data_IF_569239822500
#
_entry.id   IF_569239822500
#
_cell.length_a   1.000
_cell.length_b   1.000
_cell.length_c   1.000
_cell.angle_alpha   90.00
_cell.angle_beta   90.00
_cell.angle_gamma   90.00
#
_symmetry.space_group_name_H-M   'P 1'
#
loop_
_entity.id
_entity.type
_entity.pdbx_description
1 polymer ?
#
# COMPACT_ATOMS: atom_id res chain seq x y z
N UNK A 1 -21.98 6.60 -14.51
CA UNK A 1 -22.10 4.95 -14.61
C UNK A 1 -21.42 4.41 -13.68
N UNK A 2 -21.75 3.76 -12.98
CA UNK A 2 -21.12 2.91 -11.98
C UNK A 2 -20.61 1.43 -12.36
N UNK A 3 -19.08 1.17 -12.35
CA UNK A 3 -18.06 0.16 -12.74
C UNK A 3 -16.87 0.42 -12.84
N UNK A 4 -15.73 1.52 -13.11
CA UNK A 4 -15.10 1.89 -12.84
C UNK A 4 -14.08 1.61 -13.88
N UNK A 5 -13.16 1.14 -13.86
CA UNK A 5 -12.13 0.91 -15.14
C UNK A 5 -12.42 -0.46 -15.93
N UNK A 6 -13.44 -1.38 -15.24
CA UNK A 6 -14.74 -2.40 -16.55
C UNK A 6 -15.10 -1.68 -17.32
N UNK A 7 -15.95 -0.42 -16.99
CA UNK A 7 -16.79 0.60 -18.04
C UNK A 7 -15.61 1.04 -18.84
N UNK A 8 -14.73 1.29 -18.57
CA UNK A 8 -13.79 2.31 -19.61
C UNK A 8 -13.38 1.57 -20.53
N UNK A 9 -13.13 0.67 -20.51
CA UNK A 9 -12.19 -0.71 -21.12
C UNK A 9 -13.25 -1.76 -21.79
N UNK A 10 -14.20 -1.62 -21.90
CA UNK A 10 -15.49 -2.32 -21.87
C UNK A 10 -15.44 -1.38 -23.10
N UNK A 11 -16.03 -0.24 -22.79
CA UNK A 11 -16.27 0.86 -23.71
C UNK A 11 -15.59 1.22 -25.29
N UNK A 12 -14.39 1.60 -24.65
CA UNK A 12 -13.32 1.72 -26.02
C UNK A 12 -13.03 0.28 -26.37
N UNK A 13 -13.00 -0.97 -25.49
CA UNK A 13 -12.21 -2.05 -26.26
C UNK A 13 -12.99 -3.23 -26.30
N UNK A 14 -14.11 -2.88 -25.57
CA UNK A 14 -15.76 -4.15 -26.13
C UNK A 14 -15.66 -4.83 -24.39
N UNK A 15 -16.10 -5.51 -24.13
CA UNK A 15 -16.79 -6.61 -23.27
C UNK A 15 -15.64 -7.67 -22.85
N UNK A 16 -14.72 -8.30 -23.79
CA UNK A 16 -13.75 -8.99 -23.62
C UNK A 16 -12.58 -8.68 -22.84
N UNK A 17 -12.13 -7.08 -23.47
CA UNK A 17 -11.11 -6.57 -22.83
C UNK A 17 -11.54 -6.07 -21.29
N UNK A 18 -12.86 -5.20 -21.24
CA UNK A 18 -13.21 -5.20 -20.09
C UNK A 18 -12.91 -6.29 -19.00
N UNK A 19 -13.46 -7.61 -19.27
CA UNK A 19 -13.50 -8.91 -18.67
C UNK A 19 -11.69 -8.90 -18.09
N UNK A 20 -10.88 -8.94 -18.87
CA UNK A 20 -8.97 -9.34 -18.70
C UNK A 20 -8.72 -7.95 -17.84
N UNK A 21 -9.24 -6.78 -18.17
CA UNK A 21 -8.52 -5.59 -17.22
C UNK A 21 -9.48 -5.78 -15.78
N UNK A 22 -10.69 -6.18 -15.63
CA UNK A 22 -10.86 -6.14 -14.11
C UNK A 22 -10.37 -7.44 -13.34
N UNK A 23 -9.84 -8.45 -14.27
CA UNK A 23 -9.36 -9.89 -13.66
C UNK A 23 -7.74 -9.49 -13.39
N UNK A 24 -7.24 -8.72 -14.48
CA UNK A 24 -5.95 -8.62 -14.15
C UNK A 24 -5.73 -7.41 -13.16
N UNK A 25 -6.46 -6.58 -12.73
CA UNK A 25 -6.67 -5.13 -11.22
C UNK A 25 -6.86 -6.45 -10.19
N UNK A 26 -7.72 -7.08 -10.32
CA UNK A 26 -7.95 -8.07 -9.18
C UNK A 26 -6.83 -8.88 -8.82
N UNK A 27 -6.40 -9.59 -9.34
CA UNK A 27 -5.05 -10.22 -9.40
C UNK A 27 -4.11 -9.63 -9.24
N UNK A 28 -3.79 -8.25 -9.24
CA UNK A 28 -3.12 -7.70 -9.32
C UNK A 28 -2.62 -7.02 -7.50
N UNK A 29 -4.06 -7.32 -7.29
CA UNK A 29 -4.34 -6.70 -5.91
C UNK A 29 -3.94 -7.55 -4.58
N UNK A 30 -3.84 -8.82 -5.24
CA UNK A 30 -3.29 -9.76 -4.08
C UNK A 30 -2.21 -10.13 -3.22
N UNK A 31 -0.99 -9.81 -4.35
CA UNK A 31 0.42 -9.73 -3.83
C UNK A 31 0.74 -8.49 -3.27
N UNK A 32 0.06 -7.67 -3.77
CA UNK A 32 -0.25 -6.14 -3.20
C UNK A 32 -0.47 -6.01 -2.09
N UNK A 33 -2.03 -6.37 -1.66
CA UNK A 33 -1.78 -7.04 -0.07
C UNK A 33 -1.12 -7.61 0.77
N UNK A 34 -0.37 -9.15 -0.03
CA UNK A 34 0.31 -9.19 1.06
C UNK A 34 1.89 -8.60 1.49
N UNK A 35 1.89 -7.85 0.85
CA UNK A 35 2.98 -6.65 0.89
C UNK A 35 3.01 -5.65 1.64
N UNK A 36 1.79 -4.87 1.33
CA UNK A 36 1.68 -4.09 2.87
C UNK A 36 1.14 -5.11 4.39
N UNK A 37 0.55 -5.88 4.08
CA UNK A 37 0.58 -6.60 5.32
C UNK A 37 1.41 -6.86 6.06
N UNK A 38 2.83 -6.98 5.76
CA UNK A 38 4.15 -7.76 6.02
C UNK A 38 4.91 -6.35 6.22
N UNK A 39 4.35 -5.08 5.52
CA UNK A 39 5.08 -3.77 6.09
C UNK A 39 3.78 -3.25 7.39
N UNK A 40 2.87 -3.80 7.63
CA UNK A 40 2.09 -4.17 8.77
C UNK A 40 2.50 -4.73 10.21
N UNK A 41 2.55 -5.55 9.55
CA UNK A 41 3.27 -6.74 10.63
C UNK A 41 4.57 -6.82 11.25
N UNK A 42 5.55 -6.18 10.32
CA UNK A 42 7.13 -5.38 10.87
C UNK A 42 7.30 -4.37 11.69
N UNK A 43 6.11 -3.11 11.15
CA UNK A 43 5.89 -2.67 11.67
C UNK A 43 5.48 -2.35 13.48
N UNK A 44 4.53 -2.96 13.56
CA UNK A 44 3.83 -3.80 14.74
C UNK A 44 4.96 -4.28 15.42
N UNK A 45 6.37 -4.68 14.68
CA UNK A 45 7.05 -5.74 15.67
C UNK A 45 8.13 -4.29 16.49
N UNK A 46 7.90 -3.18 15.70
CA UNK A 46 8.91 -1.99 16.67
C UNK A 46 7.74 -1.40 17.21
N UNK A 47 6.76 -1.48 18.18
CA UNK A 47 5.68 -0.78 19.31
C UNK A 47 6.38 -2.21 19.97
N UNK A 48 6.57 -3.01 20.32
CA UNK A 48 6.27 -4.11 20.64
C UNK A 48 8.31 -4.54 20.79
N UNK A 49 8.75 -5.49 20.51
CA UNK A 49 10.51 -5.93 20.31
C UNK A 49 10.85 -5.48 18.52
N UNK A 50 11.46 -4.81 18.08
CA UNK A 50 12.21 -5.05 16.87
C UNK A 50 12.51 -6.23 16.05
N UNK A 51 12.93 -7.31 17.06
CA UNK A 51 13.32 -8.40 16.78
C UNK A 51 12.30 -9.52 16.16
N UNK A 52 11.19 -8.85 16.59
CA UNK A 52 9.70 -9.73 16.04
C UNK A 52 9.79 -9.49 14.62
N UNK A 53 10.24 -8.11 13.83
CA UNK A 53 10.17 -7.79 12.68
C UNK A 53 10.62 -9.02 11.68
N UNK A 54 11.89 -9.53 12.24
CA UNK A 54 12.72 -10.95 11.60
C UNK A 54 12.33 -12.22 11.11
N UNK A 55 11.05 -12.00 12.52
CA UNK A 55 10.24 -13.45 13.24
C UNK A 55 9.10 -13.97 12.00
N UNK A 56 9.50 -15.07 11.14
CA UNK A 56 8.82 -15.41 10.04
C UNK A 56 6.93 -15.85 10.65
N UNK A 57 7.15 -16.10 11.77
CA UNK A 57 5.90 -16.77 12.50
C UNK A 57 5.19 -15.52 12.92
N UNK A 58 5.88 -15.03 13.58
CA UNK A 58 5.01 -13.63 13.53
C UNK A 58 4.42 -12.49 12.60
N UNK A 59 4.91 -12.49 11.70
CA UNK A 59 5.02 -11.90 10.14
C UNK A 59 3.74 -12.47 10.06
N UNK A 60 4.11 -13.75 9.65
CA UNK A 60 3.05 -14.54 8.78
C UNK A 60 2.05 -14.37 9.37
N UNK A 61 1.33 -14.79 10.74
CA UNK A 61 0.05 -14.79 11.70
C UNK A 61 0.41 -13.37 11.86
N UNK A 62 0.72 -12.42 11.90
CA UNK A 62 -0.28 -11.07 11.65
C UNK A 62 -0.65 -10.88 10.53
N UNK A 63 0.22 -10.94 8.97
CA UNK A 63 -0.55 -11.00 8.33
C UNK A 63 -1.72 -11.44 8.12
N UNK A 64 -2.17 -12.81 8.04
CA UNK A 64 -3.32 -13.36 7.78
C UNK A 64 -3.77 -12.99 8.66
N UNK A 65 -3.87 -12.90 10.27
CA UNK A 65 -5.24 -12.15 11.28
C UNK A 65 -5.52 -10.92 10.94
N UNK A 66 -4.67 -10.06 10.33
CA UNK A 66 -5.06 -8.20 9.98
C UNK A 66 -5.73 -8.60 8.03
N UNK A 67 -5.51 -9.51 7.58
CA UNK A 67 -6.03 -9.36 6.42
C UNK A 67 -7.57 -10.11 6.36
N UNK A 68 -7.64 -11.49 7.52
CA UNK A 68 -9.01 -11.75 7.85
C UNK A 68 -9.72 -10.58 8.56
N UNK A 69 -9.25 -9.97 9.46
CA UNK A 69 -9.92 -8.63 10.42
C UNK A 69 -10.33 -8.09 9.19
N UNK A 70 -9.60 -7.44 8.32
CA UNK A 70 -10.07 -6.27 7.57
C UNK A 70 -11.00 -7.35 6.43
N UNK A 71 -10.94 -8.08 5.73
CA UNK A 71 -11.96 -8.86 5.46
C UNK A 71 -13.56 -8.98 6.19
N UNK A 72 -13.80 -9.48 7.36
CA UNK A 72 -14.69 -9.56 7.98
C UNK A 72 -15.15 -8.27 8.25
N UNK A 73 -14.58 -7.05 8.63
CA UNK A 73 -14.74 -6.38 8.76
C UNK A 73 -15.59 -5.80 7.41
N UNK A 74 -14.99 -5.76 6.39
CA UNK A 74 -15.71 -5.37 5.22
C UNK A 74 -16.86 -5.60 4.72
N UNK A 75 -17.32 -7.09 5.67
CA UNK A 75 -18.46 -8.03 4.81
C UNK A 75 -19.69 -7.24 6.01
N UNK A 76 -19.04 -6.44 6.96
CA UNK A 76 -20.20 -5.84 7.60
C UNK A 76 -20.85 -4.32 7.13
N UNK A 77 -19.97 -4.12 5.62
CA UNK A 77 -20.36 -3.10 4.86
C UNK A 77 -20.41 -1.37 5.33
N UNK A 78 -18.94 -0.90 5.71
CA UNK A 78 -18.55 0.57 6.49
C UNK A 78 -19.23 1.42 5.75
N UNK A 79 -20.06 2.24 6.49
CA UNK A 79 -20.78 3.26 5.60
C UNK A 79 -19.71 4.15 6.06
N UNK A 80 -18.53 4.36 6.87
CA UNK A 80 -17.92 5.30 7.48
C UNK A 80 -16.56 5.18 6.20
N UNK A 81 -16.23 4.31 5.19
CA UNK A 81 -15.38 4.14 4.30
C UNK A 81 -14.59 5.35 3.79
N UNK A 82 -15.15 6.62 3.72
CA UNK A 82 -15.24 7.97 3.38
C UNK A 82 -13.94 9.14 4.67
N UNK A 83 -14.70 8.72 5.93
CA UNK A 83 -14.08 9.13 6.89
C UNK A 83 -12.88 8.03 7.42
N UNK A 84 -13.03 7.22 7.33
CA UNK A 84 -11.51 6.09 7.82
C UNK A 84 -10.75 6.29 6.77
N UNK A 85 -10.87 6.64 5.31
CA UNK A 85 -9.91 6.82 4.45
C UNK A 85 -8.96 8.20 4.60
N UNK A 86 -10.30 9.13 4.82
CA UNK A 86 -9.54 10.69 4.96
C UNK A 86 -8.46 10.44 6.14
N UNK A 87 -9.03 9.84 7.72
CA UNK A 87 -8.24 9.89 8.89
C UNK A 87 -7.08 9.37 8.68
N UNK A 88 -6.82 8.22 7.76
CA UNK A 88 -5.85 7.34 7.73
C UNK A 88 -4.73 8.19 6.50
N UNK A 89 -5.16 8.99 5.62
CA UNK A 89 -4.38 9.64 4.89
C UNK A 89 -4.01 10.39 5.87
N UNK A 90 -4.50 11.65 6.85
CA UNK A 90 -3.67 12.30 7.07
C UNK A 90 -2.83 11.97 8.09
N UNK A 91 -3.56 11.13 9.10
CA UNK A 91 -2.78 10.52 10.18
C UNK A 91 -1.81 9.41 9.93
N UNK A 92 -1.90 8.60 8.86
CA UNK A 92 -1.25 7.71 8.45
C UNK A 92 -0.03 7.40 7.37
N UNK A 93 0.09 8.85 6.52
CA UNK A 93 0.35 9.11 5.51
C UNK A 93 0.87 10.76 5.50
N UNK A 94 0.15 11.54 5.91
CA UNK A 94 0.76 13.16 5.93
C UNK A 94 1.89 13.48 7.00
N UNK A 95 1.06 13.02 7.88
CA UNK A 95 1.82 13.08 9.14
C UNK A 95 3.20 12.58 9.60
N UNK A 96 3.10 11.20 9.43
CA UNK A 96 4.29 10.60 9.73
C UNK A 96 5.55 10.69 8.67
N UNK A 97 4.85 10.92 7.20
CA UNK A 97 6.19 11.67 5.90
C UNK A 97 6.35 12.83 6.37
N UNK A 98 5.55 14.02 6.93
CA UNK A 98 6.19 15.30 7.18
C UNK A 98 6.91 15.29 8.44
N UNK A 99 6.51 14.50 9.40
CA UNK A 99 7.48 13.93 10.27
C UNK A 99 9.32 13.60 9.98
N UNK A 100 8.96 12.49 9.20
CA UNK A 100 10.50 11.96 8.74
C UNK A 100 11.22 13.53 8.34
N UNK A 101 10.49 14.05 7.67
CA UNK A 101 10.99 15.53 6.43
C UNK A 101 11.55 16.48 7.60
N UNK A 102 10.85 16.65 8.66
CA UNK A 102 11.28 17.23 10.02
C UNK A 102 12.46 16.71 10.57
N UNK A 103 12.20 15.82 10.86
CA UNK A 103 12.98 15.29 11.45
C UNK A 103 14.64 15.06 10.86
N UNK A 104 14.57 15.03 9.61
CA UNK A 104 15.56 15.09 8.46
C UNK A 104 16.48 16.60 8.37
N UNK A 105 15.18 17.34 8.53
CA UNK A 105 15.93 18.57 8.48
C UNK A 105 16.56 18.76 9.76
N UNK A 106 16.23 18.84 10.73
CA UNK A 106 16.64 19.03 12.44
C UNK A 106 18.39 18.11 12.29
N UNK A 107 18.32 16.88 12.03
CA UNK A 107 19.22 16.25 11.66
C UNK A 107 20.38 16.94 10.92
N UNK A 108 20.55 17.34 10.02
CA UNK A 108 21.04 18.25 9.09
C UNK A 108 21.21 19.52 9.77
N UNK A 109 20.41 20.23 10.09
CA UNK A 109 20.28 21.36 10.25
C UNK A 109 21.76 21.69 12.24
N UNK A 110 21.40 20.49 12.69
CA UNK A 110 22.17 19.86 13.95
C UNK A 110 23.39 20.04 13.43
N UNK A 111 24.41 19.81 12.26
CA UNK A 111 25.69 19.43 11.93
C UNK A 111 25.98 18.21 11.39
N UNK A 112 24.77 17.56 11.60
CA UNK A 112 25.32 15.77 11.08
C UNK A 112 25.56 15.66 9.85
N UNK A 113 26.11 14.79 9.60
CA UNK A 113 26.70 14.95 8.52
C UNK A 113 25.39 13.35 7.65
N UNK A 114 25.45 14.05 6.11
CA UNK A 114 24.18 12.81 5.63
C UNK A 114 24.73 11.91 5.21
N UNK A 115 24.15 10.78 5.21
CA UNK A 115 24.45 9.07 5.15
C UNK A 115 24.68 8.90 3.58
N UNK A 116 23.95 9.61 2.99
CA UNK A 116 24.47 9.93 0.99
C UNK A 116 24.87 11.29 0.67
N UNK A 117 25.97 11.55 0.23
CA UNK A 117 26.54 12.80 -0.43
C UNK A 117 25.48 13.78 -1.24
N UNK A 118 25.03 14.88 -1.49
CA UNK A 118 24.68 15.26 -2.05
C UNK A 118 24.93 15.53 -3.69
N UNK A 119 25.12 14.40 -4.09
CA UNK A 119 25.71 14.95 -5.82
C UNK A 119 24.20 14.01 -7.00
N UNK A 120 24.11 14.91 -7.96
CA UNK A 120 23.77 14.29 -8.88
C UNK A 120 23.63 12.57 -9.44
N UNK A 121 24.94 12.33 -8.99
CA UNK A 121 25.40 10.56 -9.21
C UNK A 121 24.18 9.77 -7.93
N UNK A 122 24.87 10.47 -6.95
CA UNK A 122 23.86 9.87 -5.87
C UNK A 122 22.42 9.45 -5.82
N UNK A 123 21.55 10.86 -6.60
CA UNK A 123 20.51 10.88 -6.44
C UNK A 123 19.89 10.45 -7.80
N UNK A 124 20.30 10.74 -9.10
CA UNK A 124 20.26 10.32 -10.24
C UNK A 124 20.31 8.54 -10.04
N UNK A 125 19.50 7.56 -10.73
CA UNK A 125 19.44 5.93 -11.00
C UNK A 125 20.21 6.22 -12.02
N UNK A 126 21.24 5.08 -11.78
CA UNK A 126 22.10 4.41 -12.89
C UNK A 126 21.66 3.46 -13.31
N UNK A 127 20.30 3.47 -14.59
CA UNK A 127 19.69 2.26 -15.19
C UNK A 127 20.67 1.65 -15.78
N UNK A 128 22.00 1.02 -15.20
CA UNK A 128 23.15 0.66 -15.83
C UNK A 128 22.76 -1.73 -15.73
N UNK A 129 21.75 -1.80 -14.83
CA UNK A 129 21.43 -3.04 -14.36
C UNK A 129 20.30 -3.58 -14.34
N UNK A 130 20.14 -4.87 -14.58
CA UNK A 130 18.56 -5.19 -14.22
C UNK A 130 18.09 -5.23 -13.04
N UNK A 131 18.47 -5.41 -11.78
CA UNK A 131 18.01 -4.53 -10.63
C UNK A 131 17.10 -3.37 -10.63
N UNK A 132 18.50 -2.45 -10.94
CA UNK A 132 17.82 -0.71 -10.59
C UNK A 132 16.62 -0.82 -11.67
N UNK A 133 16.72 -1.63 -13.01
CA UNK A 133 15.10 -0.98 -13.17
C UNK A 133 14.13 -2.03 -12.71
N UNK A 134 14.58 -3.22 -12.04
CA UNK A 134 13.37 -3.86 -11.03
C UNK A 134 12.58 -2.75 -10.02
N UNK A 135 13.78 -2.28 -9.42
CA UNK A 135 13.56 -0.84 -8.43
C UNK A 135 12.40 0.13 -8.81
N UNK A 136 13.06 0.40 -10.12
CA UNK A 136 12.41 1.16 -11.19
C UNK A 136 10.72 1.54 -10.71
N UNK A 137 10.52 0.09 -11.65
CA UNK A 137 9.09 -0.92 -11.67
C UNK A 137 8.50 -0.83 -10.43
N UNK A 138 9.48 -1.37 -9.60
CA UNK A 138 8.58 -1.18 -7.50
C UNK A 138 8.05 0.09 -7.40
N UNK A 139 9.44 0.90 -7.91
CA UNK A 139 8.88 2.37 -7.51
C UNK A 139 7.04 2.91 -8.08
N UNK A 140 7.23 2.50 -9.51
CA UNK A 140 6.11 2.75 -10.30
C UNK A 140 5.08 2.30 -9.89
N UNK A 141 4.70 1.06 -9.26
CA UNK A 141 4.01 0.50 -8.38
C UNK A 141 3.60 0.72 -7.40
N UNK A 142 4.13 1.44 -6.82
CA UNK A 142 4.18 2.35 -5.14
C UNK A 142 3.28 3.51 -5.52
N UNK A 143 3.34 4.21 -6.39
CA UNK A 143 2.72 5.46 -7.11
C UNK A 143 1.61 4.99 -7.68
N UNK A 144 1.29 3.76 -8.64
CA UNK A 144 0.26 3.56 -9.03
C UNK A 144 -1.15 3.31 -7.99
N UNK A 145 -2.49 3.15 -8.44
CA UNK A 145 -3.87 3.15 -7.83
C UNK A 145 -4.76 4.56 -7.85
N UNK A 146 -4.09 5.49 -8.72
CA UNK A 146 -5.04 6.80 -8.73
C UNK A 146 -6.51 6.63 -9.51
N UNK A 147 -6.29 5.44 -10.08
CA UNK A 147 -7.51 5.30 -10.79
C UNK A 147 -8.56 4.85 -9.89
N UNK A 148 -8.14 4.42 -8.46
CA UNK A 148 -9.05 3.58 -7.61
C UNK A 148 -10.20 4.67 -7.40
N UNK A 149 -10.20 5.74 -6.96
CA UNK A 149 -11.45 6.35 -6.45
C UNK A 149 -12.30 7.01 -7.61
N UNK A 150 -12.03 6.53 -8.97
CA UNK A 150 -13.11 6.32 -10.09
C UNK A 150 -14.50 5.78 -10.32
N UNK A 151 -14.41 4.73 -8.91
CA UNK A 151 -15.26 3.22 -8.71
C UNK A 151 -16.49 4.35 -8.24
N UNK A 152 -15.71 5.73 -6.99
CA UNK A 152 -16.84 6.80 -6.75
C UNK A 152 -17.03 7.96 -7.39
N UNK A 153 -16.46 7.88 -8.44
CA UNK A 153 -17.37 9.13 -9.22
C UNK A 153 -18.08 10.25 -9.47
N UNK A 154 -19.38 8.55 -8.79
CA UNK A 154 -20.46 9.33 -9.33
C UNK A 154 -21.36 9.56 -7.78
N UNK A 155 -20.47 9.53 -6.76
CA UNK A 155 -20.85 10.04 -5.52
C UNK A 155 -19.97 11.71 -5.14
N UNK A 156 -19.40 12.48 -5.86
CA UNK A 156 -18.91 13.54 -6.35
C UNK A 156 -19.64 14.52 -6.53
N UNK A 157 -19.90 15.29 -5.80
CA UNK A 157 -20.71 16.72 -6.34
C UNK A 157 -20.04 17.13 -7.86
N UNK A 158 -20.62 17.82 -8.93
CA UNK A 158 -20.02 18.30 -10.54
C UNK A 158 -18.38 17.23 -10.56
N UNK A 159 -18.73 15.60 -10.53
CA UNK A 159 -17.49 15.43 -10.62
C UNK A 159 -16.69 15.41 -11.94
N UNK A 160 -17.41 16.01 -13.28
CA UNK A 160 -16.58 16.54 -14.54
C UNK A 160 -15.31 17.95 -14.35
N UNK A 161 -15.89 18.67 -12.97
CA UNK A 161 -14.91 19.38 -12.56
C UNK A 161 -14.32 19.26 -11.31
N UNK A 162 -14.39 18.53 -10.71
CA UNK A 162 -13.80 18.69 -9.15
C UNK A 162 -13.39 17.17 -9.53
N UNK A 163 -13.47 16.31 -9.72
CA UNK A 163 -12.84 14.66 -9.87
C UNK A 163 -11.37 15.04 -10.35
N UNK A 164 -11.09 15.28 -11.88
CA UNK A 164 -9.92 16.19 -12.10
C UNK A 164 -9.23 16.80 -11.06
N UNK A 165 -9.40 17.79 -10.59
CA UNK A 165 -8.79 18.85 -9.65
C UNK A 165 -8.35 18.31 -8.54
N UNK A 166 -9.21 17.10 -7.74
CA UNK A 166 -9.15 16.39 -6.58
C UNK A 166 -7.62 15.67 -7.43
N UNK A 167 -8.01 15.12 -8.25
CA UNK A 167 -7.15 14.05 -8.86
C UNK A 167 -5.33 14.60 -8.91
N UNK A 168 -5.44 16.00 -9.86
CA UNK A 168 -4.39 16.47 -10.41
C UNK A 168 -3.67 16.96 -8.59
N UNK A 169 -4.53 17.43 -7.73
CA UNK A 169 -3.74 18.02 -6.72
C UNK A 169 -3.02 16.66 -5.68
N UNK A 170 -4.06 15.68 -5.42
CA UNK A 170 -3.77 14.47 -4.93
C UNK A 170 -2.47 13.83 -5.53
N UNK A 171 -1.84 14.00 -6.84
CA UNK A 171 -0.78 13.73 -7.56
C UNK A 171 0.38 14.74 -7.04
N UNK A 172 0.19 15.88 -7.15
CA UNK A 172 1.01 16.75 -6.60
C UNK A 172 1.41 16.48 -5.59
N UNK A 173 0.45 16.32 -4.03
CA UNK A 173 1.03 16.43 -2.97
C UNK A 173 1.36 14.55 -2.90
N UNK A 174 1.16 13.16 -3.40
CA UNK A 174 1.75 12.30 -3.23
C UNK A 174 3.04 11.98 -3.89
N UNK A 175 3.08 12.67 -5.32
CA UNK A 175 4.67 12.92 -5.69
C UNK A 175 5.61 13.17 -5.01
N UNK A 176 5.16 14.98 -4.36
CA UNK A 176 6.28 15.81 -3.71
C UNK A 176 6.15 14.90 -2.21
N UNK A 177 5.63 14.25 -1.68
CA UNK A 177 5.60 13.08 -0.12
C UNK A 177 6.63 12.26 -0.06
N UNK A 178 6.46 11.31 -1.50
CA UNK A 178 7.58 10.41 -2.16
C UNK A 178 8.84 10.60 -2.15
N UNK A 179 8.60 11.53 -3.00
CA UNK A 179 10.23 11.97 -2.96
C UNK A 179 11.08 12.51 -1.57
N UNK A 180 10.08 13.63 -0.96
CA UNK A 180 10.86 13.87 0.20
C UNK A 180 10.99 13.24 1.06
N UNK A 181 10.02 12.43 1.28
CA UNK A 181 10.01 11.44 2.41
C UNK A 181 11.24 10.26 2.10
N UNK A 182 11.40 9.89 0.98
CA UNK A 182 12.58 8.93 0.62
C UNK A 182 13.94 9.46 1.02
N UNK A 183 13.91 10.59 0.06
CA UNK A 183 15.21 11.69 0.38
C UNK A 183 15.52 11.77 1.55
N UNK A 184 14.78 12.52 2.80
CA UNK A 184 14.52 12.02 4.46
C UNK A 184 15.28 11.25 4.79
N UNK A 185 14.72 10.31 4.60
CA UNK A 185 14.90 8.76 5.38
C UNK A 185 16.43 7.92 4.14
N UNK A 186 16.69 8.42 3.58
CA UNK A 186 17.99 8.40 2.84
C UNK A 186 19.02 8.91 3.31
N UNK A 187 18.95 10.24 3.58
CA UNK A 187 19.70 10.87 4.02
C UNK A 187 20.33 10.64 5.32
N UNK A 188 19.87 9.89 6.21
CA UNK A 188 19.66 9.71 8.08
C UNK A 188 20.34 8.16 7.98
N UNK A 189 19.92 7.48 7.18
CA UNK A 189 19.48 5.86 6.92
C UNK A 189 20.97 5.52 6.13
N UNK A 190 22.25 4.89 6.90
CA UNK A 190 23.21 4.45 5.10
C UNK A 190 22.44 3.31 4.63
N UNK A 191 23.23 3.34 3.29
CA UNK A 191 22.77 2.68 2.57
C UNK A 191 22.67 1.38 2.75
N UNK A 192 22.14 0.20 2.68
CA UNK A 192 22.40 -1.39 3.22
C UNK A 192 22.00 -1.62 4.50
N UNK A 193 21.52 -0.38 5.33
CA UNK A 193 20.75 -1.18 6.91
C UNK A 193 19.19 -0.91 6.92
N UNK A 194 18.58 -0.35 5.73
CA UNK A 194 17.35 -0.43 5.32
C UNK A 194 16.74 -1.37 5.16
N UNK A 195 15.96 -2.36 5.69
CA UNK A 195 14.88 -3.33 5.14
C UNK A 195 13.94 -2.76 4.29
N UNK A 196 13.16 -3.68 3.43
CA UNK A 196 12.44 -2.88 2.68
C UNK A 196 11.02 -3.09 3.10
N UNK A 197 11.16 -4.04 4.01
CA UNK A 197 9.47 -4.20 4.84
C UNK A 197 9.38 -3.41 5.93
N UNK A 198 10.30 -3.00 7.15
CA UNK A 198 10.54 -2.34 7.71
C UNK A 198 10.87 -0.51 7.87
N UNK A 199 11.41 -0.26 6.65
CA UNK A 199 11.98 0.83 6.52
C UNK A 199 11.65 2.20 7.31
N UNK A 200 10.66 2.40 7.36
CA UNK A 200 9.76 3.46 7.96
C UNK A 200 9.67 3.77 9.16
N UNK A 201 9.85 2.25 10.18
CA UNK A 201 9.56 2.02 11.52
C UNK A 201 11.43 2.10 11.91
N UNK A 202 12.20 1.87 10.96
CA UNK A 202 13.47 1.80 11.33
C UNK A 202 14.11 3.50 11.22
N UNK A 203 13.59 3.63 10.37
CA UNK A 203 13.93 5.39 10.11
C UNK A 203 13.89 6.11 11.87
N UNK A 204 12.67 6.25 11.89
CA UNK A 204 11.85 6.42 12.86
C UNK A 204 12.79 6.09 14.37
N UNK A 205 12.65 4.98 14.53
CA UNK A 205 13.36 4.58 15.45
C UNK A 205 15.12 4.95 15.89
N UNK A 206 15.61 4.92 14.57
CA UNK A 206 17.16 5.64 14.50
C UNK A 206 17.30 7.04 14.82
N UNK A 207 15.96 7.92 14.51
CA UNK A 207 16.04 9.53 14.08
C UNK A 207 15.22 9.52 15.79
N UNK A 208 14.51 8.92 16.10
CA UNK A 208 13.92 9.41 17.66
C UNK A 208 15.48 8.66 18.76
N UNK A 209 16.50 8.05 18.53
CA UNK A 209 17.06 7.22 19.45
C UNK A 209 18.04 8.49 19.64
N UNK A 210 18.49 9.11 17.89
CA UNK A 210 19.39 9.75 18.21
C UNK A 210 19.64 11.24 18.78
N UNK A 211 17.89 11.75 19.43
CA UNK A 211 17.86 12.91 19.44
C UNK A 211 16.71 12.65 21.26
N UNK A 212 17.15 11.33 21.72
CA UNK A 212 16.66 11.07 22.88
C UNK A 212 15.62 10.88 23.19
N UNK A 213 14.10 10.43 22.06
CA UNK A 213 13.18 10.66 22.25
C UNK A 213 12.58 9.09 21.67
N UNK A 214 13.11 8.16 21.85
CA UNK A 214 12.99 6.96 21.38
C UNK A 214 11.83 6.13 21.38
N UNK A 215 10.89 6.83 22.64
CA UNK A 215 9.67 6.85 22.78
C UNK A 215 8.64 6.89 21.98
N UNK A 216 8.93 8.07 20.99
CA UNK A 216 7.56 8.11 19.97
C UNK A 216 7.74 7.20 18.73
N UNK A 217 8.80 6.52 18.47
CA UNK A 217 8.71 5.61 17.75
C UNK A 217 7.52 4.60 17.69
N UNK A 218 7.11 3.95 18.42
CA UNK A 218 5.89 3.59 18.63
C UNK A 218 4.46 4.15 18.52
N UNK A 219 4.45 5.55 19.08
CA UNK A 219 3.66 6.32 18.65
C UNK A 219 3.29 6.44 16.85
N UNK A 220 4.82 6.67 16.42
CA UNK A 220 4.75 6.74 14.78
C UNK A 220 4.04 5.46 13.81
N UNK A 221 4.52 4.21 14.71
CA UNK A 221 3.97 3.16 13.95
C UNK A 221 3.20 3.06 14.23
N UNK A 222 2.31 3.41 15.43
CA UNK A 222 0.86 3.34 15.33
C UNK A 222 0.10 4.36 14.44
N UNK A 223 0.96 5.44 13.79
CA UNK A 223 -0.21 6.11 12.66
C UNK A 223 0.22 5.50 11.31
N UNK A 224 1.52 4.68 10.67
CA UNK A 224 1.73 4.05 9.57
C UNK A 224 0.93 3.16 9.38
N UNK A 225 0.55 2.19 10.92
CA UNK A 225 0.19 0.80 10.58
C UNK A 225 -1.61 1.43 10.62
N UNK A 226 -2.16 2.08 11.26
CA UNK A 226 -3.25 3.17 10.47
C UNK A 226 -3.55 3.57 9.88
N UNK A 227 -2.81 3.84 8.59
CA UNK A 227 -2.50 4.47 7.21
C UNK A 227 -3.22 3.28 6.50
N UNK A 228 -2.19 1.25 6.45
CA UNK A 228 -2.28 1.00 6.10
C UNK A 228 -3.17 0.40 6.25
N UNK A 229 -3.75 -0.18 7.59
CA UNK A 229 -5.08 -0.80 7.28
C UNK A 229 -6.43 -0.02 6.56
N UNK A 230 -6.59 1.63 6.82
CA UNK A 230 -7.65 2.06 6.04
C UNK A 230 -7.17 1.85 4.82
N UNK A 231 -6.18 2.22 4.03
CA UNK A 231 -5.86 2.01 2.96
C UNK A 231 -6.29 0.33 2.48
N UNK A 232 -5.54 -0.77 3.08
CA UNK A 232 -6.08 -2.06 3.10
C UNK A 232 -7.75 -2.67 3.14
N UNK A 233 -8.84 -1.65 3.75
CA UNK A 233 -10.05 -1.62 4.39
C UNK A 233 -10.43 -1.16 3.11
N UNK A 234 -9.77 0.00 2.36
CA UNK A 234 -11.12 0.50 0.90
C UNK A 234 -10.57 0.48 -0.39
N UNK A 235 -9.18 -0.58 -0.06
CA UNK A 235 -8.78 -1.01 -1.41
C UNK A 235 -9.42 -3.09 -1.86
N UNK A 236 -10.00 -3.63 -0.65
CA UNK A 236 -10.05 -4.66 -0.37
C UNK A 236 -12.09 -4.55 -1.29
N UNK A 237 -12.34 -3.70 -1.29
CA UNK A 237 -13.80 -3.62 -2.41
C UNK A 237 -13.93 -3.10 -3.49
N UNK A 238 -13.08 -1.66 -3.60
CA UNK A 238 -13.00 -1.61 -5.15
C UNK A 238 -12.60 -2.66 -6.30
N UNK A 239 -11.74 -3.31 -6.36
CA UNK A 239 -11.53 -4.24 -7.09
C UNK A 239 -12.64 -5.52 -6.98
N UNK A 240 -13.38 -5.86 -5.99
CA UNK A 240 -14.04 -6.88 -5.62
C UNK A 240 -15.47 -6.40 -6.49
N UNK A 241 -15.75 -4.68 -6.53
CA UNK A 241 -16.70 -4.78 -7.14
C UNK A 241 -16.92 -4.73 -8.48
N UNK A 242 -15.50 -4.35 -9.31
CA UNK A 242 -15.33 -4.94 -10.72
C UNK A 242 -15.54 -6.13 -11.11
N UNK A 243 -15.04 -6.88 -9.81
CA UNK A 243 -15.24 -8.29 -10.39
C UNK A 243 -16.61 -8.82 -10.09
N UNK A 244 -17.59 -8.42 -9.15
CA UNK A 244 -18.78 -8.58 -9.22
C UNK A 244 -19.47 -8.57 -10.14
N UNK A 245 -19.54 -6.60 -11.04
CA UNK A 245 -19.90 -6.54 -12.37
C UNK A 245 -19.60 -7.35 -13.13
N UNK A 246 -18.66 -8.02 -13.46
CA UNK A 246 -17.99 -8.99 -14.54
C UNK A 246 -19.07 -10.36 -14.02
N UNK A 247 -18.68 -10.46 -12.84
CA UNK A 247 -20.18 -11.65 -12.67
C UNK A 247 -21.33 -11.56 -13.24
N UNK A 248 -22.02 -10.08 -12.83
CA UNK A 248 -23.79 -9.85 -12.98
C UNK A 248 -23.55 -10.29 -14.63
N UNK A 249 -22.46 -9.58 -15.06
CA UNK A 249 -23.13 -9.72 -16.88
C UNK A 249 -22.79 -11.38 -17.56
N UNK A 250 -22.86 -12.12 -16.66
CA UNK A 250 -22.98 -13.92 -16.92
C UNK A 250 -21.35 -14.36 -17.30
N UNK A 251 -20.49 -13.44 -17.53
CA UNK A 251 -18.74 -14.08 -17.61
C UNK A 251 -18.56 -14.89 -16.57
N UNK A 252 -19.31 -15.17 -15.27
CA UNK A 252 -18.64 -15.70 -14.02
C UNK A 252 -19.48 -16.74 -13.44
N UNK A 253 -19.44 -17.55 -12.94
CA UNK A 253 -20.69 -18.45 -12.56
C UNK A 253 -21.18 -17.62 -11.48
N UNK A 254 -22.61 -18.39 -11.14
CA UNK A 254 -23.74 -17.28 -10.10
C UNK A 254 -23.24 -17.30 -8.88
N UNK A 255 -22.62 -18.17 -8.64
CA UNK A 255 -21.93 -18.48 -7.22
C UNK A 255 -21.52 -17.27 -6.57
N UNK A 256 -20.56 -16.51 -7.68
CA UNK A 256 -19.37 -15.37 -7.79
C UNK A 256 -20.51 -14.22 -7.30
N UNK A 257 -21.90 -13.96 -7.66
CA UNK A 257 -22.88 -13.34 -7.45
C UNK A 257 -23.25 -13.13 -6.06
N UNK A 258 -23.33 -13.76 -5.12
CA UNK A 258 -23.87 -13.85 -4.05
C UNK A 258 -23.31 -13.06 -3.20
N UNK A 259 -24.38 -11.93 -2.34
CA UNK A 259 -24.03 -11.46 -1.33
C UNK A 259 -24.68 -11.36 -0.54
N UNK A 260 -24.03 -10.62 0.35
CA UNK A 260 -24.64 -10.60 1.75
C UNK A 260 -26.28 -8.99 2.07
N UNK A 261 -26.84 -9.15 2.88
CA UNK A 261 -27.36 -8.22 3.46
C UNK A 261 -26.85 -6.85 3.14
N UNK A 262 -25.58 -6.88 3.56
CA UNK A 262 -24.79 -5.54 3.05
C UNK A 262 -24.28 -5.38 1.66
N UNK A 263 -24.87 -5.94 0.55
CA UNK A 263 -24.50 -6.12 -0.49
C UNK A 263 -23.84 -6.32 -1.19
N UNK A 264 -22.74 -6.84 -0.13
CA UNK A 264 -20.90 -7.37 -0.02
C UNK A 264 -20.76 -8.61 -1.09
N UNK A 265 -19.77 -8.94 -2.21
CA UNK A 265 -19.34 -10.10 -2.34
C UNK A 265 -19.08 -10.75 -1.51
N UNK A 266 -19.44 -11.67 -0.58
CA UNK A 266 -18.84 -12.71 -0.13
C UNK A 266 -17.51 -13.27 -0.20
N UNK A 267 -18.25 -14.42 -1.75
CA UNK A 267 -17.02 -15.31 -1.77
C UNK A 267 -16.18 -14.46 -2.65
N UNK A 268 -16.00 -13.94 -3.13
CA UNK A 268 -14.77 -12.68 -3.77
C UNK A 268 -13.96 -12.42 -2.77
N UNK A 269 -14.37 -11.83 -1.75
CA UNK A 269 -14.01 -11.07 -0.25
C UNK A 269 -12.97 -12.29 0.01
N UNK A 270 -13.57 -13.50 0.18
CA UNK A 270 -13.17 -15.06 1.34
C UNK A 270 -12.11 -15.18 0.11
N UNK A 271 -12.49 -15.86 -1.07
CA UNK A 271 -11.38 -15.94 -1.89
C UNK A 271 -9.77 -14.77 -2.06
N UNK A 272 -10.37 -13.50 -1.72
CA UNK A 272 -9.38 -12.74 -1.79
C UNK A 272 -8.64 -13.09 -0.73
N UNK A 273 -8.65 -12.76 0.09
CA UNK A 273 -8.48 -13.16 1.90
C UNK A 273 -7.43 -14.43 1.59
N UNK A 274 -8.29 -15.74 1.22
CA UNK A 274 -7.27 -17.29 1.25
C UNK A 274 -6.05 -17.07 0.74
N UNK A 275 -6.17 -16.67 -1.05
CA UNK A 275 -5.21 -16.10 -2.34
C UNK A 275 -4.18 -15.66 -1.35
N UNK A 276 -4.52 -14.52 -0.62
CA UNK A 276 -3.36 -13.32 -0.14
C UNK A 276 -2.70 -14.12 1.15
N UNK A 277 -3.17 -14.75 1.90
CA UNK A 277 -2.87 -15.35 3.19
C UNK A 277 -1.59 -16.94 2.13
N UNK A 278 -2.01 -17.37 1.74
CA UNK A 278 -1.43 -18.46 0.54
C UNK A 278 -0.30 -17.67 0.09
N UNK A 279 -0.29 -16.30 -0.56
CA UNK A 279 0.75 -15.72 -1.38
C UNK A 279 1.53 -15.20 0.07
N UNK A 280 1.58 -15.15 0.96
CA UNK A 280 2.13 -15.06 2.32
C UNK A 280 3.10 -16.00 3.17
N UNK A 281 2.70 -17.13 2.53
CA UNK A 281 3.66 -18.63 2.73
C UNK A 281 5.06 -18.16 1.91
N UNK A 282 5.02 -17.16 1.21
CA UNK A 282 6.22 -16.90 0.13
C UNK A 282 7.24 -16.42 1.36
N UNK A 283 6.91 -15.89 2.74
CA UNK A 283 7.95 -15.63 4.12
C UNK A 283 8.55 -16.69 4.25
N UNK A 284 8.33 -17.85 4.20
CA UNK A 284 9.09 -18.98 4.79
C UNK A 284 9.95 -19.36 3.61
N UNK A 285 9.93 -19.41 2.35
CA UNK A 285 10.31 -20.17 0.95
C UNK A 285 11.49 -18.66 1.27
N UNK A 286 11.74 -17.60 1.75
CA UNK A 286 12.52 -16.43 1.11
C UNK A 286 13.93 -16.28 2.04
N UNK A 287 14.91 -16.19 1.84
CA UNK A 287 16.00 -16.05 2.85
C UNK A 287 15.31 -14.97 4.19
N UNK A 288 15.06 -14.13 3.49
CA UNK A 288 14.96 -12.72 4.33
C UNK A 288 13.56 -12.05 4.45
N UNK A 289 12.76 -11.75 5.20
CA UNK A 289 11.02 -10.61 5.02
C UNK A 289 11.52 -9.99 3.85
N UNK A 290 12.70 -9.09 4.30
CA UNK A 290 13.10 -7.85 3.22
C UNK A 290 12.73 -8.97 1.74
N UNK A 291 13.32 -10.41 1.73
CA UNK A 291 12.94 -10.63 0.62
C UNK A 291 12.11 -10.90 -0.51
N UNK A 292 11.62 -11.54 1.28
CA UNK A 292 9.84 -11.97 0.63
C UNK A 292 9.08 -10.71 0.14
N UNK A 293 9.04 -9.64 1.12
CA UNK A 293 8.42 -8.11 0.79
C UNK A 293 8.84 -7.68 -0.86
N UNK A 294 10.09 -7.92 -1.37
CA UNK A 294 10.22 -7.54 -2.48
C UNK A 294 9.42 -8.59 -3.67
N UNK A 295 9.44 -9.79 -3.67
CA UNK A 295 9.18 -11.20 -4.75
C UNK A 295 7.00 -10.81 -4.46
N UNK A 296 6.73 -10.38 -3.47
CA UNK A 296 5.13 -9.82 -3.53
C UNK A 296 5.08 -8.55 -4.26
N UNK A 297 6.27 -7.74 -3.93
CA UNK A 297 5.74 -6.51 -4.56
C UNK A 297 6.04 -6.58 -6.23
N UNK A 298 7.27 -7.68 -6.53
CA UNK A 298 7.52 -7.91 -8.00
C UNK A 298 6.43 -8.55 -8.35
N UNK A 299 5.76 -9.00 -7.92
CA UNK A 299 4.71 -10.35 -8.25
C UNK A 299 3.74 -9.32 -8.51
N UNK A 300 3.20 -8.13 -7.89
CA UNK A 300 2.13 -6.87 -8.54
C UNK A 300 2.82 -6.13 -9.26
N UNK A 301 4.11 -5.93 -9.29
CA UNK A 301 4.27 -5.10 -10.64
C UNK A 301 4.30 -5.63 -12.06
N UNK A 302 4.01 -6.76 -11.96
CA UNK A 302 3.72 -7.96 -13.07
C UNK A 302 2.84 -8.04 -13.93
N UNK A 303 1.66 -7.86 -13.06
CA UNK A 303 0.44 -8.04 -13.06
C UNK A 303 -0.30 -6.65 -13.33
#
# INVERSE_FOLDING_TARGET
KDGGMYLWVKEAFGPKWGFVAVCMQWLNSLPWYATVLTFVATTLAYIFKPELATNRWFVFLTLAAVMWGCTILNFRGIRLYAILSSIGAIFGTIIPTAAIILLAALYLFGGHAPAIPFTPKAVLPELNNLTQWMLLAGMMVAIAGIDMPAVHVTDVDNPQKNFPKAILISSIIIIFLSIAGSLSISLIVPPGRLSMASGAAEAFDQMFTAMGARWMTPVMCVFLIWGALTTIITWTLGPSKGLLQVAREGYLPEFWQRRNQYGIPVPILTLQALITTVIGLVIFFMPTISGAFWVMMALSAQL
#
